data_IF_639479536332
#
_entry.id   IF_639479536332
#
_cell.length_a   1.000
_cell.length_b   1.000
_cell.length_c   1.000
_cell.angle_alpha   90.00
_cell.angle_beta   90.00
_cell.angle_gamma   90.00
#
_symmetry.space_group_name_H-M   'P 1'
#
loop_
_entity.id
_entity.type
_entity.pdbx_description
1 polymer ?
#
# COMPACT_ATOMS: atom_id res chain seq x y z
N UNK A 1 30.61 -0.64 10.65
CA UNK A 1 30.39 -0.59 9.90
C UNK A 1 29.53 1.01 9.71
N UNK A 2 30.36 2.11 9.60
CA UNK A 2 29.43 3.23 10.14
C UNK A 2 28.17 3.27 9.49
N UNK A 3 27.73 3.37 8.36
CA UNK A 3 26.51 3.46 7.71
C UNK A 3 25.69 2.53 8.22
N UNK A 4 25.64 1.47 8.49
CA UNK A 4 25.45 0.34 8.97
C UNK A 4 24.57 0.61 10.52
N UNK A 5 25.09 1.39 11.29
CA UNK A 5 25.26 1.32 12.40
C UNK A 5 24.54 2.81 12.77
N UNK A 6 24.18 3.92 11.60
CA UNK A 6 24.06 5.07 11.70
C UNK A 6 22.27 4.37 10.85
N UNK A 7 21.97 3.52 9.94
CA UNK A 7 20.70 3.17 9.32
C UNK A 7 19.90 2.13 10.52
N UNK A 8 20.96 1.86 11.63
CA UNK A 8 19.92 1.01 12.61
C UNK A 8 19.55 2.40 13.83
N UNK A 9 20.39 3.25 13.90
CA UNK A 9 20.22 4.40 14.80
C UNK A 9 18.42 5.22 14.43
N UNK A 10 19.05 5.10 13.58
CA UNK A 10 17.62 6.05 12.50
C UNK A 10 16.52 5.06 12.93
N UNK A 11 16.69 4.48 12.66
CA UNK A 11 15.40 3.23 12.73
C UNK A 11 14.79 3.41 14.22
N UNK A 12 16.05 3.29 14.85
CA UNK A 12 15.08 2.61 16.22
C UNK A 12 15.13 3.67 17.12
N UNK A 13 15.85 5.08 16.65
CA UNK A 13 15.06 6.20 17.57
C UNK A 13 13.55 7.19 16.76
N UNK A 14 13.69 7.19 15.37
CA UNK A 14 13.14 7.41 14.73
C UNK A 14 11.25 6.77 14.49
N UNK A 15 11.66 5.49 14.38
CA UNK A 15 10.26 4.89 13.74
C UNK A 15 8.69 4.87 14.70
N UNK A 16 9.07 5.09 16.02
CA UNK A 16 7.93 5.01 17.16
C UNK A 16 7.83 6.55 16.45
N UNK A 17 8.28 7.63 16.22
CA UNK A 17 7.39 9.14 16.03
C UNK A 17 7.09 9.15 14.50
N UNK A 18 7.85 8.72 13.25
CA UNK A 18 7.63 8.67 11.95
C UNK A 18 6.53 7.32 11.27
N UNK A 19 6.70 6.25 11.93
CA UNK A 19 6.33 4.96 11.73
C UNK A 19 5.33 4.64 12.93
N UNK A 20 4.56 5.31 13.52
CA UNK A 20 3.99 4.27 14.55
C UNK A 20 2.78 3.66 14.50
N UNK A 21 2.81 2.96 15.26
CA UNK A 21 1.23 1.47 14.84
C UNK A 21 0.14 2.53 14.97
N UNK A 22 -0.62 2.38 14.26
CA UNK A 22 -1.99 3.46 13.80
C UNK A 22 -3.03 2.75 15.43
N UNK A 23 -3.26 3.89 15.74
CA UNK A 23 -4.70 3.62 16.34
C UNK A 23 -6.05 3.95 16.28
N UNK A 24 -7.01 3.60 16.40
CA UNK A 24 -7.82 4.16 16.20
C UNK A 24 -8.41 5.26 15.53
N UNK A 25 -8.01 6.37 16.33
CA UNK A 25 -8.03 7.85 15.81
C UNK A 25 -6.89 7.99 14.42
N UNK A 26 -5.97 7.30 14.30
CA UNK A 26 -5.38 7.52 13.28
C UNK A 26 -6.20 7.04 11.73
N UNK A 27 -6.73 5.83 12.35
CA UNK A 27 -7.44 4.90 10.74
C UNK A 27 -8.56 6.15 10.56
N UNK A 28 -9.35 6.09 12.03
CA UNK A 28 -10.50 7.32 10.87
C UNK A 28 -9.79 8.84 10.26
N UNK A 29 -8.69 9.52 10.46
CA UNK A 29 -7.99 10.03 10.14
C UNK A 29 -7.53 10.06 9.04
N UNK A 30 -7.28 8.84 8.68
CA UNK A 30 -6.85 8.24 7.03
C UNK A 30 -7.72 8.51 6.11
N UNK A 31 -8.54 7.15 6.87
CA UNK A 31 -10.34 7.04 5.95
C UNK A 31 -10.77 8.53 5.34
N UNK A 32 -10.70 9.78 6.22
CA UNK A 32 -11.20 10.65 6.08
C UNK A 32 -10.39 11.41 4.75
N UNK A 33 -9.06 11.49 5.10
CA UNK A 33 -8.26 12.36 4.14
C UNK A 33 -8.16 11.30 2.74
N UNK A 34 -9.04 9.97 3.14
CA UNK A 34 -8.72 9.25 1.22
C UNK A 34 -10.22 9.93 0.73
N UNK A 35 -11.52 9.93 1.73
CA UNK A 35 -12.63 10.20 1.28
C UNK A 35 -12.31 11.56 0.64
N UNK A 36 -11.80 12.94 1.59
CA UNK A 36 -11.42 14.19 1.03
C UNK A 36 -10.48 14.20 -0.44
N UNK A 37 -9.30 13.25 -0.18
CA UNK A 37 -8.86 13.63 -1.49
C UNK A 37 -8.70 12.71 -2.77
N UNK A 38 -8.99 11.24 -2.52
CA UNK A 38 -9.66 9.96 -3.31
C UNK A 38 -10.81 10.06 -3.80
N UNK A 39 -11.94 10.43 -3.06
CA UNK A 39 -13.48 10.43 -3.26
C UNK A 39 -13.66 8.83 -2.54
N UNK A 40 -12.85 8.22 -1.90
CA UNK A 40 -13.23 7.07 -1.50
C UNK A 40 -13.16 7.12 0.16
N UNK A 41 -14.58 6.52 0.48
CA UNK A 41 -14.31 6.68 1.39
C UNK A 41 -14.41 5.20 2.25
N UNK A 42 -14.65 5.27 3.35
CA UNK A 42 -13.91 4.46 4.61
C UNK A 42 -12.37 3.42 4.01
N UNK A 43 -11.66 3.91 2.98
CA UNK A 43 -10.41 3.78 2.91
C UNK A 43 -9.13 4.38 3.73
N UNK A 44 -8.87 2.94 4.09
CA UNK A 44 -7.35 3.37 5.53
C UNK A 44 -6.45 3.11 4.99
N UNK A 45 -5.62 3.18 4.29
CA UNK A 45 -5.05 3.22 3.29
C UNK A 45 -4.74 1.90 1.95
N UNK A 46 -3.85 2.70 1.01
CA UNK A 46 -3.08 2.01 -0.11
C UNK A 46 -2.22 1.07 -0.01
N UNK A 47 -2.47 -0.43 -0.31
CA UNK A 47 -1.26 -1.45 -0.28
C UNK A 47 -0.75 -1.68 -1.53
N UNK A 48 0.59 -2.25 -1.43
CA UNK A 48 0.97 -2.73 -2.72
C UNK A 48 2.83 -2.65 -2.72
N UNK A 49 3.39 -3.62 -3.07
CA UNK A 49 4.81 -4.17 -2.81
C UNK A 49 5.74 -3.86 -4.20
N UNK A 50 7.09 -3.92 -3.65
CA UNK A 50 7.94 -3.64 -4.81
C UNK A 50 9.22 -4.18 -4.52
N UNK A 51 10.00 -4.16 -5.33
CA UNK A 51 11.15 -5.03 -5.30
C UNK A 51 11.86 -3.80 -4.40
N UNK A 52 13.15 -4.61 -4.00
CA UNK A 52 14.14 -3.46 -4.21
C UNK A 52 15.18 -4.39 -4.85
N UNK A 53 16.00 -4.19 -5.70
CA UNK A 53 17.05 -4.13 -6.63
C UNK A 53 18.32 -4.79 -5.37
N UNK A 54 18.97 -6.10 -5.39
CA UNK A 54 20.49 -6.30 -4.46
C UNK A 54 20.94 -6.99 -5.58
N UNK A 55 22.33 -7.08 -5.13
CA UNK A 55 23.13 -8.07 -5.92
C UNK A 55 23.11 -9.57 -5.36
N UNK A 56 23.57 -10.55 -6.10
CA UNK A 56 23.07 -11.77 -5.67
C UNK A 56 23.95 -12.26 -4.48
N UNK A 57 23.30 -12.39 -3.48
CA UNK A 57 24.55 -12.78 -2.49
C UNK A 57 25.01 -14.10 -2.59
N UNK A 58 25.85 -14.04 -1.96
CA UNK A 58 26.80 -15.28 -2.12
C UNK A 58 26.16 -16.74 -1.41
N UNK A 59 26.33 -17.74 -1.85
CA UNK A 59 25.56 -18.79 -1.57
C UNK A 59 24.15 -19.24 -1.20
N UNK A 60 22.94 -17.52 -1.58
CA UNK A 60 21.62 -18.06 -1.30
C UNK A 60 20.60 -18.81 -2.41
N UNK A 61 21.54 -19.23 -3.58
CA UNK A 61 20.98 -19.88 -4.51
C UNK A 61 19.66 -19.18 -5.32
N UNK A 62 18.42 -19.90 -5.10
CA UNK A 62 17.24 -18.68 -6.43
C UNK A 62 16.92 -17.87 -5.42
N UNK A 63 16.90 -17.53 -4.26
CA UNK A 63 15.53 -17.56 -2.69
C UNK A 63 15.30 -15.90 -3.18
N UNK A 64 16.44 -15.12 -3.73
CA UNK A 64 15.99 -14.06 -3.88
C UNK A 64 15.68 -13.36 -5.55
N UNK A 65 16.09 -14.48 -6.28
CA UNK A 65 16.33 -14.86 -7.60
C UNK A 65 14.48 -14.27 -7.78
N UNK A 66 14.12 -12.89 -8.64
CA UNK A 66 12.87 -12.71 -8.55
C UNK A 66 12.55 -13.18 -10.16
N UNK A 67 11.42 -13.81 -11.25
CA UNK A 67 11.14 -13.77 -12.29
C UNK A 67 11.04 -12.92 -13.47
N UNK A 68 11.58 -11.45 -12.81
CA UNK A 68 12.33 -10.32 -13.52
C UNK A 68 13.66 -10.95 -13.72
N UNK A 69 14.58 -11.90 -13.86
CA UNK A 69 15.87 -12.09 -13.92
C UNK A 69 16.87 -11.48 -12.78
N UNK A 70 16.07 -10.74 -11.91
CA UNK A 70 17.37 -10.56 -11.19
C UNK A 70 17.05 -10.50 -9.58
N UNK A 71 18.01 -10.60 -8.79
CA UNK A 71 17.95 -10.45 -6.92
C UNK A 71 17.20 -9.81 -6.47
N UNK A 72 16.08 -9.66 -5.81
CA UNK A 72 15.78 -8.55 -5.04
C UNK A 72 15.03 -9.00 -3.30
N UNK A 73 14.84 -7.99 -2.49
CA UNK A 73 13.73 -8.01 -1.42
C UNK A 73 12.56 -7.17 -1.71
N UNK A 74 11.68 -7.73 -1.16
CA UNK A 74 10.37 -7.29 -1.01
C UNK A 74 9.98 -6.12 0.03
N UNK A 75 9.97 -4.96 -0.33
CA UNK A 75 9.40 -3.62 0.33
C UNK A 75 7.14 -3.58 0.24
N UNK A 76 6.79 -4.91 1.63
CA UNK A 76 4.79 -4.20 1.08
C UNK A 76 5.31 -3.21 1.76
N UNK A 77 4.10 -1.99 1.76
CA UNK A 77 3.88 -0.96 2.57
C UNK A 77 2.12 -0.83 2.11
N UNK A 78 1.99 -0.01 3.24
CA UNK A 78 0.28 0.66 3.45
C UNK A 78 0.92 2.38 3.04
N UNK A 79 0.21 3.09 2.08
CA UNK A 79 0.25 4.06 2.54
C UNK A 79 -0.92 5.12 2.46
N UNK A 80 -0.93 6.34 3.21
CA UNK A 80 -1.93 7.13 3.12
C UNK A 80 -2.22 7.79 2.17
N UNK A 81 -3.11 8.97 2.07
CA UNK A 81 -3.34 10.12 0.85
C UNK A 81 -2.39 11.07 1.35
N UNK A 82 -1.34 11.49 2.11
CA UNK A 82 -0.39 11.97 2.09
C UNK A 82 0.74 11.73 1.40
N UNK A 83 1.10 10.51 0.74
CA UNK A 83 2.10 9.77 0.59
C UNK A 83 2.74 9.37 1.66
N UNK A 84 2.56 9.17 2.83
CA UNK A 84 3.26 8.72 4.42
C UNK A 84 2.76 7.32 4.19
N UNK A 85 3.76 6.17 4.32
CA UNK A 85 4.19 5.14 4.99
C UNK A 85 2.96 4.67 6.19
N UNK A 86 2.33 4.26 6.19
CA UNK A 86 1.28 3.82 7.56
C UNK A 86 2.15 2.68 8.27
N UNK A 87 2.49 1.64 7.68
CA UNK A 87 2.93 0.04 7.72
C UNK A 87 3.79 -0.02 6.75
N UNK A 88 4.89 -0.79 6.87
CA UNK A 88 5.81 -1.42 6.51
C UNK A 88 6.41 -2.81 7.04
N UNK A 89 6.50 -3.72 5.98
CA UNK A 89 7.19 -5.24 6.03
C UNK A 89 8.25 -5.20 4.87
N UNK A 90 9.32 -5.32 5.63
CA UNK A 90 10.51 -5.54 4.89
C UNK A 90 11.70 -6.65 5.29
N UNK A 91 11.96 -7.24 3.62
CA UNK A 91 13.07 -8.23 3.61
C UNK A 91 12.78 -9.27 3.28
N UNK A 92 11.29 -9.91 2.96
CA UNK A 92 10.52 -11.02 2.34
C UNK A 92 11.37 -11.40 1.56
N UNK A 93 11.76 -12.54 0.64
CA UNK A 93 12.18 -12.56 -0.20
C UNK A 93 11.43 -12.50 -2.01
N UNK A 94 12.12 -12.47 -3.05
CA UNK A 94 12.28 -11.31 -4.20
C UNK A 94 11.41 -12.59 -5.06
N UNK A 95 11.22 -14.08 -4.54
CA UNK A 95 10.09 -14.79 -5.32
C UNK A 95 8.33 -14.93 -4.34
N UNK A 96 8.32 -14.39 -3.38
CA UNK A 96 7.40 -14.62 -2.70
C UNK A 96 6.48 -13.26 -3.16
N UNK A 97 4.99 -13.47 -3.45
CA UNK A 97 3.98 -12.80 -3.59
C UNK A 97 3.33 -12.01 -2.64
N UNK A 98 2.52 -10.86 -3.19
CA UNK A 98 1.89 -9.62 -2.47
C UNK A 98 1.27 -10.51 -1.41
N UNK A 99 0.00 -11.28 -2.27
CA UNK A 99 -1.09 -11.41 -1.22
C UNK A 99 0.00 -12.12 -0.13
N UNK A 100 0.90 -13.17 -0.37
CA UNK A 100 1.42 -14.35 0.71
C UNK A 100 2.00 -13.39 1.78
N UNK A 101 2.85 -12.50 1.28
CA UNK A 101 3.52 -10.98 2.03
C UNK A 101 3.03 -10.68 3.18
N UNK A 102 1.65 -10.22 1.85
CA UNK A 102 0.87 -9.36 3.07
C UNK A 102 -0.06 -10.08 4.41
N UNK A 103 -0.47 -11.34 3.71
CA UNK A 103 -0.87 -12.40 4.52
C UNK A 103 -0.36 -12.52 6.09
N UNK A 104 0.38 -12.84 5.85
CA UNK A 104 1.88 -13.05 6.53
C UNK A 104 2.36 -11.72 7.55
N UNK A 105 1.81 -10.83 6.84
CA UNK A 105 2.70 -9.36 7.54
C UNK A 105 2.14 -9.20 9.04
N UNK A 106 2.72 -8.83 10.05
CA UNK A 106 1.94 -8.74 11.61
C UNK A 106 0.82 -7.70 11.39
N UNK A 107 0.59 -6.55 10.71
CA UNK A 107 -0.61 -5.55 10.55
C UNK A 107 -1.76 -6.80 10.20
N UNK A 108 -1.94 -7.42 9.06
CA UNK A 108 -2.68 -8.44 8.55
C UNK A 108 -3.28 -9.13 9.92
N UNK A 109 -2.51 -9.92 10.24
CA UNK A 109 -2.82 -10.88 11.53
C UNK A 109 -3.05 -10.40 12.32
N UNK A 110 -3.10 -9.24 12.90
CA UNK A 110 -3.68 -8.42 13.99
C UNK A 110 -5.29 -8.17 13.56
N UNK A 111 -5.36 -7.53 12.27
CA UNK A 111 -6.65 -7.13 11.86
C UNK A 111 -7.63 -8.53 11.96
N UNK A 112 -7.07 -9.82 11.27
CA UNK A 112 -7.62 -10.90 10.99
C UNK A 112 -8.11 -11.86 12.32
N UNK A 113 -7.42 -11.47 13.39
CA UNK A 113 -7.61 -11.76 14.66
C UNK A 113 -8.57 -10.64 15.49
N UNK A 114 -8.44 -9.66 15.16
CA UNK A 114 -9.91 -8.54 16.02
C UNK A 114 -8.69 -8.20 17.24
N UNK A 115 -7.18 -8.38 17.42
CA UNK A 115 -6.63 -7.72 17.80
C UNK A 115 -6.05 -6.45 17.67
N UNK A 116 -6.11 -5.92 16.47
CA UNK A 116 -5.70 -4.70 16.12
C UNK A 116 -7.08 -3.94 16.47
N UNK A 117 -7.68 -2.32 16.58
CA UNK A 117 -8.76 -1.54 16.43
C UNK A 117 -8.87 -0.91 15.68
N UNK A 118 -9.23 -1.49 14.78
CA UNK A 118 -9.87 -0.57 13.36
C UNK A 118 -11.58 0.13 14.25
N UNK A 119 -11.61 1.44 13.19
CA UNK A 119 -12.59 1.99 13.85
C UNK A 119 -14.04 1.03 13.52
N UNK A 120 -15.09 1.36 14.51
CA UNK A 120 -16.39 0.84 14.47
C UNK A 120 -16.74 0.90 12.76
N UNK A 121 -17.43 0.18 12.30
CA UNK A 121 -18.61 -0.12 11.10
C UNK A 121 -19.59 1.44 10.93
N UNK A 122 -19.18 2.36 9.71
CA UNK A 122 -20.21 3.52 9.97
C UNK A 122 -20.84 3.32 8.09
N UNK A 123 -22.00 3.66 8.36
CA UNK A 123 -22.96 4.00 7.09
C UNK A 123 -22.07 5.13 6.24
N UNK A 124 -22.21 4.88 4.75
CA UNK A 124 -21.84 6.16 3.74
C UNK A 124 -22.79 7.67 4.11
N UNK A 125 -22.09 8.52 4.40
CA UNK A 125 -22.79 9.61 4.55
C UNK A 125 -23.84 10.05 3.35
N UNK A 126 -25.16 10.60 3.82
CA UNK A 126 -25.85 10.79 2.87
C UNK A 126 -26.64 9.81 2.34
N UNK A 127 -26.60 8.42 2.77
CA UNK A 127 -27.73 7.60 2.43
C UNK A 127 -27.93 6.38 4.23
N UNK A 128 -28.91 5.46 3.26
CA UNK A 128 -29.44 4.42 4.18
C UNK A 128 -28.52 3.45 4.12
N UNK A 129 -27.33 3.62 3.94
CA UNK A 129 -26.55 2.21 3.53
C UNK A 129 -26.34 1.31 4.52
N UNK A 130 -26.04 0.13 4.70
CA UNK A 130 -25.59 -0.92 5.59
C UNK A 130 -24.48 -0.09 6.03
N UNK A 131 -23.99 -0.30 7.76
CA UNK A 131 -22.58 0.16 8.27
C UNK A 131 -21.56 -0.69 7.48
N UNK A 132 -20.42 0.27 6.87
CA UNK A 132 -19.50 -0.50 5.68
C UNK A 132 -18.19 -0.88 6.84
N UNK A 133 -17.69 -1.42 7.08
CA UNK A 133 -16.40 -1.72 7.83
C UNK A 133 -15.12 -0.88 7.24
N UNK A 134 -14.17 -0.20 7.83
CA UNK A 134 -12.87 0.10 7.54
C UNK A 134 -11.87 -0.89 6.60
N UNK A 135 -11.45 -0.36 5.38
CA UNK A 135 -10.52 -1.26 4.52
C UNK A 135 -9.68 -0.94 4.06
N UNK A 136 -8.42 -1.71 3.30
CA UNK A 136 -7.72 -1.08 2.64
C UNK A 136 -7.44 -1.57 1.00
N UNK A 137 -7.11 -0.70 0.14
CA UNK A 137 -7.51 -0.81 -1.14
C UNK A 137 -6.14 -1.57 -1.98
N UNK A 138 -6.53 -2.29 -2.73
CA UNK A 138 -4.97 -3.37 -3.18
C UNK A 138 -5.15 -3.70 -4.46
N UNK A 139 -4.25 -3.71 -5.54
CA UNK A 139 -4.19 -3.99 -6.77
C UNK A 139 -4.96 -5.97 -6.86
N UNK A 140 -5.22 -6.34 -8.50
CA UNK A 140 -5.58 -7.74 -8.55
C UNK A 140 -5.09 -8.89 -7.81
N UNK A 141 -3.92 -8.89 -7.36
CA UNK A 141 -2.73 -9.92 -6.77
C UNK A 141 -3.68 -10.12 -5.18
N UNK A 142 -3.77 -9.14 -4.63
CA UNK A 142 -4.30 -9.21 -3.40
C UNK A 142 -5.83 -10.09 -3.14
N UNK A 143 -6.20 -11.03 -2.36
CA UNK A 143 -7.33 -11.91 -2.15
C UNK A 143 -8.06 -10.86 -1.29
N UNK A 144 -9.33 -10.62 -1.75
CA UNK A 144 -10.53 -10.02 -1.84
C UNK A 144 -10.81 -10.23 -0.34
N UNK A 145 -11.40 -9.25 0.37
CA UNK A 145 -11.21 -9.56 1.79
C UNK A 145 -12.22 -8.31 2.52
N UNK A 146 -13.20 -8.76 3.50
CA UNK A 146 -14.18 -7.22 4.12
C UNK A 146 -13.23 -6.35 4.42
N UNK A 147 -11.97 -6.39 4.96
CA UNK A 147 -10.60 -5.22 5.42
C UNK A 147 -9.79 -4.74 4.03
N UNK A 148 -10.03 -5.44 2.68
CA UNK A 148 -9.06 -5.41 1.54
C UNK A 148 -9.85 -5.65 0.58
N UNK A 149 -10.02 -4.27 0.08
CA UNK A 149 -10.89 -4.10 -1.53
C UNK A 149 -10.10 -4.39 -2.90
N UNK A 150 -10.15 -4.65 -3.94
CA UNK A 150 -9.74 -5.16 -5.12
C UNK A 150 -10.50 -4.41 -6.15
N UNK A 151 -9.89 -4.40 -7.24
CA UNK A 151 -10.67 -3.94 -8.53
C UNK A 151 -11.86 -5.34 -9.06
N UNK A 152 -12.90 -4.97 -9.69
CA UNK A 152 -13.88 -6.06 -10.24
C UNK A 152 -12.79 -6.57 -11.81
N UNK A 153 -12.33 -7.77 -11.24
CA UNK A 153 -11.69 -8.52 -12.54
C UNK A 153 -12.68 -8.55 -13.81
N UNK A 154 -12.07 -8.87 -15.20
CA UNK A 154 -13.06 -9.01 -16.38
C UNK A 154 -12.62 -8.19 -17.06
N UNK A 155 -13.23 -8.26 -18.63
CA UNK A 155 -13.22 -7.18 -19.56
C UNK A 155 -14.64 -6.39 -19.70
N UNK A 156 -15.60 -7.34 -19.61
CA UNK A 156 -16.77 -7.08 -19.62
C UNK A 156 -17.34 -6.44 -18.34
N UNK A 157 -17.21 -5.61 -17.82
CA UNK A 157 -17.54 -5.06 -16.66
C UNK A 157 -18.80 -3.64 -17.06
N UNK A 158 -19.86 -3.69 -15.78
CA UNK A 158 -20.98 -2.73 -16.18
C UNK A 158 -20.00 -1.39 -15.89
N UNK A 159 -21.17 0.15 -16.22
CA UNK A 159 -20.26 1.07 -15.96
C UNK A 159 -20.37 1.38 -14.56
N UNK A 160 -21.40 0.84 -13.47
CA UNK A 160 -21.00 1.24 -12.15
C UNK A 160 -19.45 0.06 -11.66
N UNK A 161 -19.19 -1.21 -12.29
CA UNK A 161 -18.28 -1.48 -11.99
C UNK A 161 -17.02 -0.65 -12.43
N UNK A 162 -16.66 -0.32 -13.20
CA UNK A 162 -16.30 0.22 -14.22
C UNK A 162 -15.35 1.70 -13.16
N UNK A 163 -16.52 2.61 -13.08
CA UNK A 163 -16.52 3.86 -11.91
C UNK A 163 -15.88 3.00 -10.74
N UNK A 164 -16.42 2.47 -9.97
CA UNK A 164 -15.67 1.76 -8.64
C UNK A 164 -14.08 1.71 -9.26
N UNK A 165 -13.85 0.89 -10.35
CA UNK A 165 -12.54 0.41 -10.25
C UNK A 165 -11.40 1.81 -10.64
N UNK A 166 -12.66 2.29 -11.27
CA UNK A 166 -11.60 3.64 -11.66
C UNK A 166 -11.23 4.89 -10.32
N UNK A 167 -12.32 4.65 -9.50
CA UNK A 167 -11.99 5.20 -8.06
C UNK A 167 -11.00 4.83 -7.39
N UNK A 168 -11.42 2.91 -7.12
CA UNK A 168 -10.12 2.64 -6.98
C UNK A 168 -8.75 2.60 -6.94
N UNK A 169 -8.65 2.53 -8.67
CA UNK A 169 -7.02 2.95 -8.83
C UNK A 169 -6.78 4.35 -8.65
N UNK A 170 -7.81 5.21 -8.07
CA UNK A 170 -7.25 6.83 -7.90
C UNK A 170 -6.79 6.78 -6.30
N UNK A 171 -7.44 5.51 -5.42
CA UNK A 171 -7.06 5.46 -4.01
C UNK A 171 -5.10 4.67 -4.53
N UNK A 172 -5.51 3.97 -4.67
CA UNK A 172 -4.61 2.82 -5.03
C UNK A 172 -2.92 4.00 -5.49
N UNK A 173 -3.66 4.54 -6.33
CA UNK A 173 -1.96 5.81 -7.22
C UNK A 173 -1.26 6.62 -5.85
N UNK A 174 -2.11 6.85 -4.85
CA UNK A 174 -1.32 7.21 -3.25
C UNK A 174 0.05 6.23 -2.72
N UNK A 175 -0.62 4.59 -2.99
CA UNK A 175 1.27 3.92 -2.64
C UNK A 175 2.00 4.03 -4.24
N UNK A 176 1.41 4.15 -5.05
CA UNK A 176 2.37 3.51 -6.27
C UNK A 176 3.40 5.08 -6.20
N UNK A 177 2.54 6.32 -6.24
CA UNK A 177 3.38 7.51 -6.23
C UNK A 177 4.43 7.76 -4.81
N UNK A 178 4.02 7.11 -3.62
CA UNK A 178 4.61 7.09 -2.47
C UNK A 178 6.25 6.41 -2.31
N UNK A 179 5.45 5.22 -3.59
CA UNK A 179 7.07 4.23 -3.61
C UNK A 179 7.90 5.14 -4.94
N UNK A 180 7.63 6.00 -6.07
CA UNK A 180 7.87 6.74 -6.60
C UNK A 180 8.59 7.67 -6.10
N UNK A 181 7.97 8.51 -5.03
CA UNK A 181 8.78 9.55 -4.63
C UNK A 181 10.22 9.32 -3.36
N UNK A 182 9.76 7.95 -2.88
CA UNK A 182 11.56 7.68 -2.24
C UNK A 182 12.26 7.16 -2.46
N UNK A 183 11.62 6.65 -4.10
CA UNK A 183 13.06 6.17 -4.88
C UNK A 183 14.01 7.18 -5.62
N UNK A 184 12.94 8.35 -5.82
CA UNK A 184 13.49 9.72 -6.28
C UNK A 184 14.27 10.59 -5.49
N UNK A 185 13.67 9.99 -4.26
CA UNK A 185 14.57 10.94 -3.37
C UNK A 185 15.68 10.23 -2.60
N UNK A 186 15.66 9.21 -2.60
CA UNK A 186 16.86 7.99 -1.94
C UNK A 186 17.07 7.38 -3.37
N UNK A 187 18.23 8.10 -3.77
CA UNK A 187 18.68 7.71 -5.31
C UNK A 187 19.70 5.91 -5.28
N UNK A 188 20.04 5.73 -4.34
CA UNK A 188 19.88 4.03 -4.14
C UNK A 188 19.36 3.36 -4.41
N UNK A 189 18.00 3.40 -4.63
CA UNK A 189 16.78 2.48 -5.27
C UNK A 189 16.96 2.77 -6.39
N UNK A 190 17.73 3.65 -7.19
CA UNK A 190 17.55 3.36 -8.93
C UNK A 190 18.77 2.30 -9.39
N UNK A 191 19.57 1.83 -8.15
CA UNK A 191 20.95 1.07 -9.05
C UNK A 191 21.05 -0.01 -7.99
N UNK A 192 20.91 -1.95 -8.12
CA UNK A 192 21.08 -2.69 -7.24
C UNK A 192 22.35 -2.58 -6.14
N UNK A 193 21.30 -2.81 -4.84
CA UNK A 193 22.34 -2.60 -3.48
C UNK A 193 23.19 -3.26 -3.82
N UNK A 194 24.61 -3.16 -3.20
CA UNK A 194 25.77 -3.93 -3.46
C UNK A 194 25.76 -4.06 -1.70
N UNK A 195 24.89 -4.66 -0.87
CA UNK A 195 25.43 -5.19 0.55
C UNK A 195 24.86 -6.69 0.90
N UNK A 196 25.11 -7.14 1.95
CA UNK A 196 24.62 -8.07 2.24
C UNK A 196 23.36 -7.96 2.62
N UNK A 197 22.10 -8.67 2.56
CA UNK A 197 20.40 -8.67 2.66
C UNK A 197 20.13 -8.04 3.97
N UNK A 198 20.30 -8.05 5.00
CA UNK A 198 19.94 -8.04 6.20
C UNK A 198 20.77 -6.41 6.36
N UNK A 199 21.89 -6.24 5.85
CA UNK A 199 21.97 -4.42 5.84
C UNK A 199 21.68 -3.81 4.55
N UNK A 200 20.96 -4.47 3.15
CA UNK A 200 19.96 -3.75 2.36
C UNK A 200 18.41 -3.53 3.19
N UNK A 201 17.91 -4.81 3.72
CA UNK A 201 16.87 -4.21 4.89
C UNK A 201 17.29 -3.12 5.81
N UNK A 202 18.27 -2.92 6.44
CA UNK A 202 18.54 -1.89 7.58
C UNK A 202 18.92 -0.03 6.47
N UNK A 203 18.95 -0.47 5.64
CA UNK A 203 19.23 0.92 4.48
C UNK A 203 17.83 1.10 3.99
N UNK A 204 17.11 -0.07 3.62
CA UNK A 204 15.52 0.25 3.36
C UNK A 204 14.37 1.09 4.71
N UNK A 205 15.12 0.15 5.66
CA UNK A 205 14.58 0.89 7.16
C UNK A 205 14.60 2.12 7.38
N UNK A 206 15.67 2.43 7.47
CA UNK A 206 16.02 3.79 7.22
C UNK A 206 15.41 4.93 6.25
N UNK A 207 15.40 4.39 5.00
CA UNK A 207 15.11 5.12 3.58
C UNK A 207 13.25 5.17 4.13
N UNK A 208 12.86 4.78 4.57
CA UNK A 208 11.27 4.56 5.04
C UNK A 208 10.93 5.64 5.86
N UNK A 209 11.73 5.77 6.93
CA UNK A 209 11.18 6.55 8.22
C UNK A 209 11.50 8.24 7.82
N UNK A 210 12.65 8.09 7.27
CA UNK A 210 13.60 9.51 6.76
C UNK A 210 12.66 10.18 5.54
N UNK A 211 11.92 8.75 4.88
CA UNK A 211 10.61 9.70 3.53
C UNK A 211 9.39 10.02 4.60
N UNK A 212 9.09 9.44 5.55
CA UNK A 212 8.00 9.85 6.15
C UNK A 212 8.31 11.02 7.08
N UNK A 213 9.90 11.48 7.76
CA UNK A 213 10.49 12.41 8.09
C UNK A 213 10.03 13.87 7.47
N UNK A 214 10.60 13.38 6.31
CA UNK A 214 10.83 14.35 5.36
C UNK A 214 9.18 14.87 5.10
N UNK A 215 8.47 14.12 4.83
CA UNK A 215 6.88 14.21 4.31
C UNK A 215 6.63 15.38 5.30
N UNK A 216 6.44 15.18 6.37
CA UNK A 216 6.50 15.85 7.60
C UNK A 216 6.68 17.20 8.01
N UNK A 217 8.21 17.46 7.62
CA UNK A 217 8.81 18.71 7.77
C UNK A 217 8.41 19.76 6.70
N UNK A 218 8.62 18.93 5.76
CA UNK A 218 8.25 19.66 4.01
C UNK A 218 7.12 19.86 3.59
N UNK A 219 6.47 19.02 3.69
CA UNK A 219 4.84 18.61 3.39
C UNK A 219 5.18 18.04 1.56
N UNK A 220 3.86 18.59 1.12
CA UNK A 220 3.65 17.97 -0.03
C UNK A 220 4.49 18.70 -1.34
N UNK A 221 5.34 18.07 -1.87
CA UNK A 221 6.39 18.77 -3.25
C UNK A 221 6.10 17.99 -4.59
N UNK A 222 5.28 19.02 -5.17
CA UNK A 222 4.43 18.36 -6.39
C UNK A 222 5.71 18.27 -7.37
N UNK A 223 6.97 18.63 -7.81
CA UNK A 223 7.91 17.65 -8.03
C UNK A 223 7.92 16.54 -8.08
N UNK A 224 8.41 16.07 -6.19
CA UNK A 224 8.30 15.08 -6.13
C UNK A 224 7.42 13.52 -7.03
N UNK A 225 6.49 14.17 -6.94
CA UNK A 225 5.53 13.38 -7.89
C UNK A 225 5.73 12.95 -9.31
N UNK A 226 6.62 13.68 -9.61
CA UNK A 226 6.74 13.59 -11.06
C UNK A 226 7.83 11.99 -11.65
N UNK A 227 7.41 11.48 -11.70
CA UNK A 227 7.83 9.18 -11.46
C UNK A 227 9.24 9.83 -12.73
N UNK A 228 9.97 9.38 -12.15
CA UNK A 228 11.30 8.16 -12.32
C UNK A 228 11.06 6.76 -11.93
N UNK A 229 10.24 5.72 -12.17
CA UNK A 229 10.46 4.42 -11.52
C UNK A 229 11.56 4.12 -11.05
N UNK A 230 12.43 4.11 -9.92
CA UNK A 230 13.61 2.73 -10.00
C UNK A 230 13.01 2.05 -9.07
N UNK A 231 11.70 1.36 -8.57
CA UNK A 231 11.66 0.66 -7.44
C UNK A 231 10.16 0.15 -8.73
N UNK A 232 9.81 -1.36 -8.69
CA UNK A 232 9.44 -2.50 -9.68
C UNK A 232 8.20 -2.96 -9.06
N UNK A 233 7.20 -3.31 -9.65
CA UNK A 233 5.90 -4.25 -9.48
C UNK A 233 6.46 -5.68 -8.94
N UNK A 234 6.14 -6.26 -8.09
CA UNK A 234 5.86 -7.51 -7.56
C UNK A 234 4.34 -8.21 -9.21
N UNK A 235 4.33 -9.67 -9.33
CA UNK A 235 3.70 -10.46 -9.83
C UNK A 235 2.07 -10.33 -9.10
N UNK A 236 1.04 -10.17 -10.19
CA UNK A 236 -0.33 -10.79 -10.04
C UNK A 236 0.01 -12.23 -9.64
N UNK A 237 0.14 -12.78 -8.83
CA UNK A 237 -0.76 -14.22 -9.02
C UNK A 237 -2.22 -14.35 -8.66
N UNK A 238 -3.14 -15.07 -9.84
CA UNK A 238 -4.37 -14.86 -9.58
C UNK A 238 -4.94 -15.68 -8.37
N UNK A 239 -5.61 -14.84 -7.46
CA UNK A 239 -5.80 -15.17 -6.05
C UNK A 239 -7.59 -15.51 -6.18
N UNK A 240 -8.12 -16.44 -5.06
CA UNK A 240 -9.40 -16.38 -4.76
C UNK A 240 -10.31 -15.86 -5.22
N UNK A 241 -11.75 -16.18 -5.32
CA UNK A 241 -12.64 -15.74 -5.45
C UNK A 241 -13.05 -15.04 -3.69
N UNK A 242 -13.17 -13.93 -3.76
CA UNK A 242 -13.31 -13.69 -2.57
C UNK A 242 -15.11 -13.67 -2.14
N UNK A 243 -15.05 -13.70 -0.43
CA UNK A 243 -16.64 -14.46 -0.13
C UNK A 243 -17.54 -13.00 0.14
N UNK A 244 -18.59 -13.53 0.16
CA UNK A 244 -19.83 -12.88 -0.04
C UNK A 244 -20.35 -11.83 0.60
N UNK A 245 -19.37 -11.20 2.10
CA UNK A 245 -19.30 -9.90 2.91
C UNK A 245 -18.47 -9.34 1.98
N UNK A 246 -17.51 -9.65 1.19
CA UNK A 246 -16.38 -8.72 0.45
C UNK A 246 -17.10 -8.19 -0.77
N UNK A 247 -17.88 -8.95 -1.44
CA UNK A 247 -18.62 -8.50 -2.66
C UNK A 247 -19.77 -7.44 -2.50
N UNK A 248 -20.78 -7.56 -1.54
CA UNK A 248 -21.63 -6.53 -0.87
C UNK A 248 -20.94 -5.88 -0.44
N UNK A 249 -19.74 -5.73 -0.16
CA UNK A 249 -19.16 -4.14 0.42
C UNK A 249 -18.83 -3.31 -1.06
N UNK A 250 -18.20 -4.03 -2.08
CA UNK A 250 -17.96 -3.48 -2.99
C UNK A 250 -19.43 -3.09 -4.00
N UNK A 251 -20.02 -3.64 -4.07
CA UNK A 251 -22.03 -3.28 -4.56
C UNK A 251 -22.29 -1.86 -4.10
N UNK A 252 -22.00 -1.94 -2.59
CA UNK A 252 -22.82 -0.47 -1.77
C UNK A 252 -21.57 0.47 -2.77
N UNK A 253 -20.25 -0.19 -2.58
CA UNK A 253 -20.34 1.40 -2.75
C UNK A 253 -19.82 1.42 -4.53
N UNK A 254 -20.30 0.46 -5.60
CA UNK A 254 -20.82 0.73 -7.13
C UNK A 254 -22.01 1.60 -6.94
N UNK A 255 -22.61 1.45 -5.84
CA UNK A 255 -23.82 2.36 -5.71
C UNK A 255 -24.04 3.60 -5.17
N UNK A 256 -23.11 3.63 -4.43
CA UNK A 256 -23.22 4.75 -3.60
C UNK A 256 -22.55 5.90 -5.14
N UNK A 257 -21.23 5.18 -5.48
CA UNK A 257 -20.25 6.07 -6.39
C UNK A 257 -21.11 7.03 -7.84
N UNK A 258 -21.93 5.99 -8.32
CA UNK A 258 -23.10 6.04 -9.08
C UNK A 258 -24.02 7.17 -8.94
N UNK A 259 -24.99 7.26 -7.46
CA UNK A 259 -25.82 7.93 -6.54
C UNK A 259 -25.29 9.00 -6.35
N UNK A 260 -25.38 9.43 -4.83
CA UNK A 260 -24.83 10.52 -4.02
C UNK A 260 -23.40 10.79 -3.58
N UNK A 261 -22.88 9.76 -4.21
CA UNK A 261 -21.41 9.78 -3.70
C UNK A 261 -21.02 9.92 -5.44
N UNK A 262 -21.53 10.32 -6.54
CA UNK A 262 -21.05 10.15 -7.50
C UNK A 262 -19.99 11.94 -7.71
N UNK A 263 -19.34 12.20 -8.76
CA UNK A 263 -18.30 12.96 -9.30
C UNK A 263 -18.68 13.32 -10.50
N UNK A 264 -18.01 14.65 -11.44
CA UNK A 264 -18.44 14.90 -12.08
C UNK A 264 -17.30 14.18 -13.20
N UNK A 265 -16.47 14.01 -12.64
CA UNK A 265 -14.80 13.12 -13.80
C UNK A 265 -14.87 11.76 -13.60
N UNK A 266 -15.97 11.31 -12.90
CA UNK A 266 -15.99 10.07 -12.56
C UNK A 266 -16.04 9.09 -14.36
N UNK A 267 -16.51 9.67 -15.65
CA UNK A 267 -16.91 8.58 -16.10
C UNK A 267 -15.85 9.19 -17.41
N UNK A 268 -14.64 10.03 -16.78
CA UNK A 268 -13.44 11.14 -18.10
C UNK A 268 -12.91 9.51 -18.39
N UNK A 269 -12.86 8.17 -17.76
CA UNK A 269 -11.62 6.98 -17.90
C UNK A 269 -12.45 6.04 -18.14
N UNK A 270 -13.63 5.77 -18.17
CA UNK A 270 -14.61 4.62 -18.37
C UNK A 270 -14.95 3.99 -19.39
#
# INVERSE_FOLDING_TARGET
>A
MIVKEVCNAIWSIMKSEFLPTPSKENWETIALDFERNANFPHCIGAVDGKHIRIICPSGSGSMYYNYKQYNSLVLMAIADSNYRFVYVNIGSYGKDCDSAIFKQSEIWKSITMGTHQLPEPKGLLGTDSPNLPYFFVGDEAFALHKHLLRPFGGSNLSIEKKIFNYRLSRARRYIECAFGILSNKWRIFHRPINVEPDFAVDIVKASVVLHNFVRERDGILFEDSTTITGLEDLQPEYSSRGGLSANNIRQTLCDYFVNVGSVPWQMSKV
#
